data_IF_057891154135
#
_entry.id   IF_057891154135
#
_cell.length_a   1.000
_cell.length_b   1.000
_cell.length_c   1.000
_cell.angle_alpha   90.00
_cell.angle_beta   90.00
_cell.angle_gamma   90.00
#
_symmetry.space_group_name_H-M   'P 1'
#
loop_
_entity.id
_entity.type
_entity.pdbx_description
1 polymer ?
#
# COMPACT_ATOMS: atom_id res chain seq x y z
N UNK A 1 -33.75 1.06 26.61
CA UNK A 1 -32.99 1.80 25.88
C UNK A 1 -31.60 1.25 24.92
N UNK A 2 -31.37 0.44 24.07
CA UNK A 2 -29.73 0.46 23.65
C UNK A 2 -29.52 1.06 22.85
N UNK A 3 -28.41 1.92 22.80
CA UNK A 3 -27.84 3.27 22.16
C UNK A 3 -26.85 2.78 21.37
N UNK A 4 -26.97 2.55 19.83
CA UNK A 4 -25.40 2.33 19.22
C UNK A 4 -25.07 3.51 18.34
N UNK A 5 -23.69 4.26 18.41
CA UNK A 5 -23.26 5.01 18.13
C UNK A 5 -21.45 4.86 18.16
N UNK A 6 -21.31 5.69 17.18
CA UNK A 6 -20.06 5.37 16.76
C UNK A 6 -18.72 6.19 17.94
N UNK A 7 -18.19 5.86 18.50
CA UNK A 7 -17.04 6.51 19.72
C UNK A 7 -15.73 6.82 18.97
N UNK A 8 -15.78 7.86 18.47
CA UNK A 8 -14.76 7.95 17.61
C UNK A 8 -13.34 8.29 18.18
N UNK A 9 -13.50 8.65 19.91
CA UNK A 9 -11.97 8.34 20.45
C UNK A 9 -11.44 7.17 20.16
N UNK A 10 -12.63 5.96 20.18
CA UNK A 10 -11.91 4.27 20.23
C UNK A 10 -11.78 4.13 18.67
N UNK A 11 -12.21 4.51 17.90
CA UNK A 11 -11.54 4.71 16.39
C UNK A 11 -10.20 4.84 15.70
N UNK A 12 -9.37 5.68 16.97
CA UNK A 12 -8.29 6.79 16.50
C UNK A 12 -7.10 5.43 16.08
N UNK A 13 -7.40 3.97 16.48
CA UNK A 13 -6.43 3.04 16.04
C UNK A 13 -6.42 2.41 14.58
N UNK A 14 -7.95 3.00 14.14
CA UNK A 14 -8.35 2.37 12.64
C UNK A 14 -7.32 2.67 11.67
N UNK A 15 -6.81 3.92 11.54
CA UNK A 15 -5.82 4.23 10.43
C UNK A 15 -4.66 4.04 10.36
N UNK A 16 -3.91 4.37 11.57
CA UNK A 16 -2.14 3.70 11.75
C UNK A 16 -2.64 2.06 12.01
N UNK A 17 -3.68 1.78 11.84
CA UNK A 17 -3.67 -0.16 11.46
C UNK A 17 -4.03 -0.06 10.04
N UNK A 18 -4.72 0.65 9.34
CA UNK A 18 -4.61 0.50 7.70
C UNK A 18 -3.23 0.84 7.03
N UNK A 19 -2.81 1.85 7.51
CA UNK A 19 -1.17 1.85 7.33
C UNK A 19 -0.17 0.67 7.48
N UNK A 20 -0.19 -0.49 8.85
CA UNK A 20 0.52 -1.26 9.03
C UNK A 20 -0.09 -1.92 8.56
N UNK A 21 -1.00 -2.64 7.58
CA UNK A 21 -1.48 -3.18 6.72
C UNK A 21 -0.98 -2.89 5.31
N UNK A 22 -1.29 -1.93 5.06
CA UNK A 22 -0.12 -0.77 3.82
C UNK A 22 1.19 -1.33 3.81
N UNK A 23 1.68 -1.23 4.82
CA UNK A 23 3.23 -1.42 4.92
C UNK A 23 3.05 -2.82 4.78
N UNK A 24 2.80 -3.96 5.41
CA UNK A 24 2.64 -5.19 5.31
C UNK A 24 2.71 -5.69 3.80
N UNK A 25 2.16 -5.42 3.22
CA UNK A 25 1.69 -5.82 1.55
C UNK A 25 2.87 -4.85 0.64
N UNK A 26 3.29 -4.06 1.21
CA UNK A 26 4.18 -3.48 0.22
C UNK A 26 5.65 -4.25 0.73
N UNK A 27 6.08 -4.90 1.57
CA UNK A 27 7.06 -5.26 2.56
C UNK A 27 7.09 -6.93 1.40
N UNK A 28 5.45 -7.13 1.30
CA UNK A 28 5.36 -8.67 0.60
C UNK A 28 5.39 -8.11 -0.94
N UNK A 29 5.15 -7.22 -1.53
CA UNK A 29 5.12 -7.09 -3.02
C UNK A 29 6.84 -6.66 -3.41
N UNK A 30 7.61 -6.40 -2.54
CA UNK A 30 9.03 -5.57 -2.55
C UNK A 30 9.63 -7.03 -2.47
N UNK A 31 8.98 -7.73 -1.22
CA UNK A 31 10.46 -8.71 -1.04
C UNK A 31 10.03 -10.50 -1.93
N UNK A 32 8.80 -10.18 -2.52
CA UNK A 32 8.17 -11.38 -3.25
C UNK A 32 9.23 -11.92 -4.25
N UNK A 33 9.48 -13.24 -4.18
CA UNK A 33 10.58 -13.85 -5.38
C UNK A 33 9.74 -14.51 -6.58
N UNK A 34 8.66 -14.04 -6.51
CA UNK A 34 7.28 -14.62 -7.55
C UNK A 34 5.93 -14.05 -7.59
N UNK A 35 5.26 -14.13 -8.27
CA UNK A 35 4.05 -13.25 -7.93
C UNK A 35 3.49 -11.81 -8.67
N UNK A 36 4.88 -10.98 -9.14
CA UNK A 36 4.69 -10.17 -9.96
C UNK A 36 4.07 -10.44 -11.54
N UNK A 37 4.71 -11.21 -12.10
CA UNK A 37 3.99 -12.06 -13.32
C UNK A 37 4.10 -13.39 -13.71
N UNK A 38 3.20 -14.15 -14.18
CA UNK A 38 3.10 -15.55 -13.87
C UNK A 38 2.43 -15.65 -15.85
N UNK A 39 3.11 -17.00 -15.95
CA UNK A 39 2.58 -17.52 -17.24
C UNK A 39 1.48 -18.55 -16.52
N UNK A 40 1.18 -19.73 -17.38
CA UNK A 40 -0.70 -20.49 -17.40
C UNK A 40 -0.23 -21.10 -15.99
N UNK A 41 -0.41 -20.68 -14.72
CA UNK A 41 -0.10 -21.77 -13.19
C UNK A 41 1.85 -21.81 -13.22
N UNK A 42 2.47 -20.29 -13.50
CA UNK A 42 3.71 -20.86 -13.16
C UNK A 42 4.50 -22.16 -13.69
N UNK A 43 3.58 -22.21 -14.61
CA UNK A 43 4.53 -23.73 -15.61
C UNK A 43 5.82 -23.44 -16.28
N UNK A 44 5.71 -22.59 -16.89
CA UNK A 44 6.95 -22.24 -17.94
C UNK A 44 7.82 -20.42 -17.31
N UNK A 45 7.13 -19.74 -16.65
CA UNK A 45 7.89 -18.64 -16.47
C UNK A 45 6.88 -17.89 -15.74
N UNK A 46 7.65 -17.29 -14.37
CA UNK A 46 7.48 -16.67 -13.14
C UNK A 46 8.46 -15.40 -12.95
N UNK A 47 8.16 -14.21 -13.02
CA UNK A 47 8.79 -13.09 -12.49
C UNK A 47 8.67 -12.23 -11.24
N UNK A 48 9.18 -11.55 -10.49
CA UNK A 48 9.04 -11.13 -9.54
C UNK A 48 9.58 -9.12 -10.05
N UNK A 49 9.64 -8.71 -8.61
CA UNK A 49 10.66 -6.84 -9.24
C UNK A 49 12.14 -7.46 -9.58
N UNK A 50 13.05 -8.84 -9.15
CA UNK A 50 14.11 -8.45 -9.10
C UNK A 50 14.51 -9.39 -10.22
N UNK A 51 13.63 -10.32 -10.38
CA UNK A 51 14.49 -11.97 -11.03
C UNK A 51 12.88 -11.83 -12.16
N UNK A 52 13.77 -12.42 -13.51
CA UNK A 52 12.81 -12.94 -14.06
C UNK A 52 13.51 -14.87 -14.07
N UNK A 53 12.29 -15.49 -14.30
CA UNK A 53 12.96 -17.81 -14.27
C UNK A 53 11.94 -18.00 -15.39
N UNK A 54 12.91 -18.77 -16.36
CA UNK A 54 12.07 -19.05 -17.56
C UNK A 54 12.57 -20.60 -17.15
N UNK A 55 11.63 -21.38 -17.45
CA UNK A 55 12.18 -22.99 -17.27
C UNK A 55 11.03 -24.04 -18.15
N UNK A 56 11.28 -24.82 -18.49
CA UNK A 56 11.06 -26.27 -18.85
C UNK A 56 11.49 -27.33 -19.00
N UNK A 57 10.61 -28.39 -18.64
CA UNK A 57 10.68 -29.97 -17.96
C UNK A 57 12.15 -29.97 -16.93
N UNK A 58 11.64 -28.96 -15.44
CA UNK A 58 12.67 -28.74 -14.81
C UNK A 58 13.90 -28.57 -14.46
N UNK A 59 14.19 -27.70 -15.95
CA UNK A 59 15.68 -26.81 -15.50
C UNK A 59 15.07 -25.13 -16.01
N UNK A 60 15.63 -24.72 -14.78
CA UNK A 60 15.15 -23.04 -14.91
C UNK A 60 16.36 -22.18 -15.06
N UNK A 61 16.45 -21.35 -15.75
CA UNK A 61 17.88 -20.04 -15.80
C UNK A 61 16.81 -18.91 -15.42
N UNK A 62 17.19 -18.68 -14.39
CA UNK A 62 16.65 -17.09 -13.50
C UNK A 62 17.74 -16.06 -13.97
N UNK A 63 17.31 -15.03 -14.36
CA UNK A 63 18.03 -13.87 -14.71
C UNK A 63 17.36 -12.47 -13.92
N UNK A 64 18.39 -11.71 -13.46
CA UNK A 64 18.16 -10.66 -12.75
C UNK A 64 17.45 -9.54 -13.98
N UNK A 65 16.63 -8.72 -13.11
CA UNK A 65 16.28 -7.53 -13.89
C UNK A 65 16.65 -6.82 -13.45
N UNK A 66 17.27 -6.37 -12.32
CA UNK A 66 18.38 -5.43 -12.04
C UNK A 66 19.46 -5.05 -13.33
N UNK A 67 19.73 -5.56 -14.76
CA UNK A 67 19.99 -5.31 -15.51
C UNK A 67 19.43 -4.21 -16.38
N UNK A 68 18.02 -3.96 -16.12
CA UNK A 68 17.37 -2.85 -16.42
C UNK A 68 17.41 -1.92 -16.24
N UNK A 69 17.90 -0.62 -16.37
CA UNK A 69 16.91 0.90 -15.79
C UNK A 69 15.76 0.90 -15.48
N UNK A 70 14.86 0.66 -15.81
CA UNK A 70 13.70 0.61 -15.86
C UNK A 70 13.33 -0.25 -14.43
N UNK A 71 13.47 -1.15 -14.59
CA UNK A 71 13.23 -2.29 -13.55
C UNK A 71 14.27 -1.98 -12.08
N UNK A 72 15.33 -0.87 -12.27
CA UNK A 72 15.92 -0.52 -10.96
C UNK A 72 15.31 0.70 -10.63
N UNK A 73 14.68 1.57 -11.76
CA UNK A 73 13.92 2.37 -11.47
C UNK A 73 12.51 2.00 -10.47
N UNK A 74 11.45 1.01 -10.89
CA UNK A 74 10.24 0.17 -9.97
C UNK A 74 10.93 0.15 -8.53
N UNK A 75 12.20 -0.66 -9.02
CA UNK A 75 12.76 -0.79 -7.52
C UNK A 75 13.05 0.16 -6.36
N UNK A 76 13.70 0.99 -6.68
CA UNK A 76 14.05 2.14 -5.83
C UNK A 76 13.08 3.05 -5.47
N UNK A 77 11.47 3.13 -6.79
CA UNK A 77 10.56 3.93 -5.88
C UNK A 77 9.64 3.33 -5.21
N UNK A 78 9.54 1.53 -5.43
CA UNK A 78 8.99 0.85 -4.37
C UNK A 78 9.75 0.91 -2.40
N UNK A 79 11.13 0.98 -3.02
CA UNK A 79 11.70 0.89 -1.80
C UNK A 79 11.74 1.86 -1.60
N UNK A 80 11.79 3.86 -1.51
CA UNK A 80 11.92 4.93 -1.24
C UNK A 80 10.21 5.20 -0.55
N UNK A 81 8.81 5.04 -1.29
CA UNK A 81 7.91 4.60 -0.96
C UNK A 81 7.46 4.04 0.00
N UNK A 82 7.99 2.91 0.40
CA UNK A 82 8.13 2.24 1.74
C UNK A 82 8.82 2.89 2.92
N UNK A 83 9.72 3.45 2.57
CA UNK A 83 10.71 4.13 3.66
C UNK A 83 9.66 5.35 4.12
N UNK A 84 8.95 6.17 2.97
CA UNK A 84 8.24 7.29 3.38
C UNK A 84 6.88 6.62 4.14
N UNK A 85 6.63 5.49 3.95
CA UNK A 85 5.20 4.85 4.58
C UNK A 85 5.62 4.28 5.68
N UNK A 86 6.72 3.60 6.31
CA UNK A 86 7.38 3.50 8.03
C UNK A 86 7.50 5.08 8.23
N UNK A 87 7.44 5.44 7.78
CA UNK A 87 7.73 6.95 8.99
C UNK A 87 6.20 7.99 8.88
N UNK A 88 5.62 8.08 8.14
CA UNK A 88 4.07 8.27 7.66
C UNK A 88 3.54 7.45 9.15
N UNK A 89 3.66 5.89 8.95
CA UNK A 89 3.10 5.53 9.99
C UNK A 89 3.53 5.75 11.70
N UNK A 90 4.72 5.78 11.72
CA UNK A 90 5.44 6.10 12.87
C UNK A 90 4.94 7.76 13.38
N UNK A 91 4.83 8.70 12.42
CA UNK A 91 4.28 10.09 13.01
C UNK A 91 2.58 9.95 13.14
N UNK A 92 1.72 8.62 12.29
CA UNK A 92 0.45 8.60 13.04
C UNK A 92 0.04 8.09 14.46
N UNK A 93 1.22 7.02 14.43
CA UNK A 93 0.78 6.79 15.82
C UNK A 93 1.26 7.52 16.81
N UNK A 94 2.27 8.58 16.52
CA UNK A 94 2.30 9.56 17.86
C UNK A 94 1.35 10.69 17.70
N UNK A 95 1.08 10.94 16.80
CA UNK A 95 -0.19 12.16 16.29
C UNK A 95 -1.72 11.47 16.72
N UNK A 96 -1.80 10.53 16.32
CA UNK A 96 -3.23 9.46 16.94
C UNK A 96 -3.35 8.81 18.47
N UNK A 97 -2.06 8.31 18.85
CA UNK A 97 -2.19 7.77 20.23
C UNK A 97 -1.43 8.35 21.50
N UNK A 98 -0.80 9.11 20.96
CA UNK A 98 -0.01 9.57 21.70
C UNK A 98 -0.78 11.00 22.48
N UNK A 99 -0.25 12.24 21.28
CA UNK A 99 -0.85 13.50 21.75
C UNK A 99 -1.84 13.99 21.47
N UNK A 100 -2.52 13.49 20.23
CA UNK A 100 -3.95 14.21 19.75
C UNK A 100 -3.51 15.90 19.14
N UNK A 101 -2.34 15.25 18.00
CA UNK A 101 -1.80 17.13 17.43
C UNK A 101 -2.90 16.76 15.98
N UNK A 102 -3.58 17.21 15.74
CA UNK A 102 -4.32 17.55 14.75
C UNK A 102 -3.87 18.79 13.27
N UNK A 103 -2.53 19.02 13.98
CA UNK A 103 -1.57 20.13 13.11
C UNK A 103 -0.91 18.39 12.15
N UNK A 104 -0.28 17.77 12.80
CA UNK A 104 0.50 16.79 11.89
C UNK A 104 -0.40 16.12 11.51
N UNK A 105 -1.43 15.48 10.88
CA UNK A 105 -2.67 14.76 10.40
C UNK A 105 -2.53 15.23 8.77
N UNK A 106 -2.66 16.54 8.40
CA UNK A 106 -2.37 16.98 7.17
C UNK A 106 -1.06 16.67 6.33
N UNK A 107 0.04 16.74 6.84
CA UNK A 107 1.67 16.06 7.18
C UNK A 107 1.14 14.95 6.67
N UNK A 108 1.22 14.00 7.57
CA UNK A 108 0.96 12.34 7.06
C UNK A 108 -0.06 12.49 5.83
N UNK A 109 -1.13 12.96 5.83
CA UNK A 109 -1.86 12.85 4.21
C UNK A 109 -0.81 12.96 2.90
N UNK A 110 -0.23 14.59 3.25
CA UNK A 110 0.90 14.57 2.23
C UNK A 110 1.77 13.95 2.35
N UNK A 111 2.44 13.14 2.96
CA UNK A 111 3.25 11.85 3.05
C UNK A 111 2.55 10.67 1.93
N UNK A 112 1.59 10.68 2.23
CA UNK A 112 0.41 9.38 1.82
C UNK A 112 0.15 9.81 0.23
N UNK A 113 0.61 11.24 -0.39
CA UNK A 113 0.16 11.32 -1.36
C UNK A 113 1.62 11.28 -2.26
N UNK A 114 2.24 11.47 -1.32
CA UNK A 114 3.94 11.07 -2.46
C UNK A 114 3.86 9.70 -2.34
N UNK A 115 3.69 8.89 -1.49
CA UNK A 115 3.84 7.38 -1.55
C UNK A 115 3.13 6.77 -2.41
N UNK A 116 1.74 7.31 -2.45
CA UNK A 116 1.02 7.25 -4.12
C UNK A 116 1.47 7.18 -4.95
N UNK A 117 2.14 8.54 -5.25
CA UNK A 117 2.44 8.79 -6.79
C UNK A 117 3.98 8.40 -7.16
N UNK A 118 4.86 7.33 -6.20
CA UNK A 118 5.56 6.93 -6.09
C UNK A 118 5.41 5.33 -6.70
N UNK A 119 4.51 4.77 -6.03
CA UNK A 119 4.07 3.40 -5.96
C UNK A 119 3.09 3.30 -7.93
N UNK A 120 2.25 4.12 -7.39
CA UNK A 120 1.57 4.65 -9.14
C UNK A 120 2.15 4.33 -10.71
N UNK A 121 3.77 5.42 -10.57
CA UNK A 121 4.62 5.25 -11.16
C UNK A 121 5.38 4.01 -11.48
N UNK A 122 5.77 3.36 -10.40
CA UNK A 122 6.08 1.99 -10.20
C UNK A 122 5.42 1.09 -11.23
N UNK A 123 4.14 0.43 -10.03
CA UNK A 123 2.91 0.04 -10.70
C UNK A 123 2.84 0.14 -12.14
N UNK A 124 2.89 0.98 -12.53
CA UNK A 124 2.45 1.31 -14.32
C UNK A 124 3.36 1.11 -15.25
N UNK A 125 5.06 1.73 -14.49
CA UNK A 125 5.90 1.23 -15.46
C UNK A 125 6.38 -0.10 -15.85
N UNK A 126 6.20 -1.00 -14.57
CA UNK A 126 6.62 -2.15 -14.38
C UNK A 126 5.75 -2.89 -15.64
N UNK A 127 4.41 -2.95 -15.88
CA UNK A 127 4.19 -3.84 -17.27
C UNK A 127 3.95 -3.00 -18.36
N UNK A 128 4.27 -1.64 -17.84
CA UNK A 128 4.43 -1.66 -19.49
C UNK A 128 5.70 -1.86 -20.38
N UNK A 129 7.01 -1.57 -19.31
CA UNK A 129 8.20 -2.22 -19.95
C UNK A 129 8.38 -3.76 -19.91
N UNK A 130 7.63 -4.56 -18.94
CA UNK A 130 7.50 -5.93 -18.94
C UNK A 130 6.89 -6.79 -19.89
N UNK A 131 5.84 -6.26 -21.01
CA UNK A 131 5.27 -6.60 -21.62
C UNK A 131 5.90 -6.19 -23.27
N UNK A 132 6.65 -5.48 -22.97
CA UNK A 132 7.98 -5.46 -24.48
C UNK A 132 8.96 -6.46 -24.42
N UNK A 133 9.15 -7.23 -22.99
CA UNK A 133 9.92 -8.35 -22.78
C UNK A 133 9.17 -9.78 -23.43
N UNK A 134 7.99 -9.73 -23.16
CA UNK A 134 7.37 -11.08 -23.49
C UNK A 134 6.39 -10.76 -25.23
N UNK A 135 6.97 -11.92 -25.75
CA UNK A 135 6.82 -12.43 -27.26
C UNK A 135 5.71 -13.08 -27.69
N UNK A 136 5.76 -14.26 -26.41
CA UNK A 136 4.32 -15.01 -26.94
C UNK A 136 4.15 -15.16 -25.68
N UNK A 137 2.54 -16.24 -25.62
CA UNK A 137 1.85 -16.01 -24.27
C UNK A 137 0.75 -15.67 -23.25
N UNK A 138 0.18 -15.75 -22.53
CA UNK A 138 -0.40 -15.23 -21.57
C UNK A 138 0.13 -15.22 -20.72
N UNK A 139 0.45 -14.03 -20.27
CA UNK A 139 0.83 -13.55 -19.05
C UNK A 139 -0.43 -12.96 -17.39
N UNK A 140 -0.28 -13.08 -16.96
CA UNK A 140 -1.13 -12.39 -16.22
C UNK A 140 -0.08 -11.79 -14.38
N UNK A 141 -0.51 -10.70 -14.01
CA UNK A 141 0.11 -9.66 -12.87
C UNK A 141 -0.90 -10.12 -11.70
N UNK A 142 -0.32 -11.23 -10.75
CA UNK A 142 -1.04 -11.96 -9.63
C UNK A 142 -0.32 -11.30 -8.53
N UNK A 143 0.08 -12.27 -7.45
CA UNK A 143 -0.60 -11.90 -6.32
C UNK A 143 0.52 -10.80 -5.38
N UNK A 144 1.64 -10.78 -5.96
CA UNK A 144 2.15 -9.96 -5.49
C UNK A 144 2.29 -8.57 -5.57
N UNK A 145 1.71 -8.25 -7.32
CA UNK A 145 1.47 -7.05 -8.11
C UNK A 145 0.09 -6.61 -7.35
N UNK A 146 -0.42 -7.77 -7.14
CA UNK A 146 -1.63 -7.46 -6.39
C UNK A 146 -1.85 -6.71 -5.23
N UNK A 147 -1.01 -7.33 -4.35
CA UNK A 147 -0.65 -6.39 -2.94
C UNK A 147 0.46 -5.04 -3.04
N UNK A 148 0.95 -4.74 -4.53
CA UNK A 148 1.40 -3.43 -4.09
C UNK A 148 0.22 -2.78 -4.96
N UNK A 149 -0.52 -3.02 -5.62
CA UNK A 149 -1.58 -1.98 -5.47
C UNK A 149 -2.93 -2.18 -4.93
N UNK A 150 -3.04 -2.96 -3.83
CA UNK A 150 -3.14 -2.87 -2.61
C UNK A 150 -3.13 -2.23 -1.15
N UNK A 151 -1.65 -1.65 -1.21
CA UNK A 151 -0.63 -1.27 -0.60
C UNK A 151 -1.56 0.41 -0.92
N UNK A 152 -1.04 0.75 -2.26
CA UNK A 152 -1.52 1.77 -2.77
C UNK A 152 -3.16 2.25 -2.78
N UNK A 153 -3.91 1.43 -2.60
CA UNK A 153 -5.13 1.98 -2.66
C UNK A 153 -5.50 2.47 -1.11
N UNK A 154 -5.20 1.62 -0.29
CA UNK A 154 -4.97 1.79 1.21
C UNK A 154 -4.58 2.64 1.46
N UNK A 155 -3.07 3.30 1.31
CA UNK A 155 -2.87 4.89 1.25
C UNK A 155 -3.53 5.86 0.03
N UNK A 156 -4.18 5.44 -0.95
CA UNK A 156 -4.98 6.80 -1.50
C UNK A 156 -6.43 6.95 0.52
N UNK A 157 -6.53 5.26 0.27
CA UNK A 157 -8.28 5.63 1.23
C UNK A 157 -7.32 6.93 2.82
N UNK A 158 -6.24 6.39 3.26
CA UNK A 158 -5.95 7.03 4.34
C UNK A 158 -5.21 8.91 4.42
N UNK A 159 -4.62 8.80 3.14
CA UNK A 159 -3.90 10.05 2.40
C UNK A 159 -5.29 11.25 2.50
N UNK A 160 -7.06 10.63 1.89
CA UNK A 160 -8.39 11.46 2.05
C UNK A 160 -8.26 12.23 3.44
N UNK A 161 -8.27 10.40 4.30
CA UNK A 161 -8.95 10.51 5.92
C UNK A 161 -7.89 11.39 6.75
N UNK A 162 -6.38 11.35 6.77
CA UNK A 162 -5.89 11.89 7.24
C UNK A 162 -5.81 13.50 6.73
N UNK A 163 -6.04 14.44 5.46
CA UNK A 163 -6.06 15.22 5.18
C UNK A 163 -7.92 15.92 5.59
N UNK A 164 -8.83 15.30 5.88
CA UNK A 164 -10.53 15.34 6.27
C UNK A 164 -10.33 15.32 7.85
N UNK A 165 -9.34 14.47 8.57
CA UNK A 165 -9.54 14.32 10.10
C UNK A 165 -9.92 15.79 11.19
N UNK A 166 -8.83 16.77 10.62
CA UNK A 166 -8.95 17.82 11.30
C UNK A 166 -10.05 18.65 11.47
N UNK A 167 -11.09 18.53 9.87
CA UNK A 167 -12.59 19.09 9.89
C UNK A 167 -13.14 18.55 11.16
N UNK A 168 -13.13 17.25 11.48
CA UNK A 168 -14.03 16.65 12.84
C UNK A 168 -13.13 16.59 13.99
N UNK A 169 -12.17 17.32 14.63
CA UNK A 169 -11.73 17.50 15.87
C UNK A 169 -12.72 17.45 17.16
N UNK A 170 -13.49 18.41 16.87
CA UNK A 170 -14.93 18.27 18.26
C UNK A 170 -15.36 16.98 18.54
N UNK A 171 -15.84 16.59 17.18
CA UNK A 171 -16.08 14.81 17.35
C UNK A 171 -14.95 13.92 17.91
N UNK A 172 -13.58 14.35 17.65
CA UNK A 172 -12.41 13.17 17.92
C UNK A 172 -12.46 13.57 19.16
N UNK A 173 -11.92 14.96 19.85
CA UNK A 173 -11.96 15.58 21.25
C UNK A 173 -12.69 14.92 22.42
N UNK A 174 -14.77 14.93 21.92
CA UNK A 174 -15.33 14.07 22.64
C UNK A 174 -15.98 15.30 22.98
N UNK A 175 -15.48 16.86 22.73
CA UNK A 175 -16.29 17.58 22.93
C UNK A 175 -17.95 17.71 22.21
N UNK A 176 -17.98 17.49 21.18
CA UNK A 176 -19.40 16.81 21.13
C UNK A 176 -19.82 15.68 21.41
N UNK A 177 -21.53 15.79 21.66
CA UNK A 177 -22.06 14.58 22.06
C UNK A 177 -22.04 13.14 21.34
N UNK A 178 -21.81 11.93 21.51
CA UNK A 178 -21.78 10.93 20.56
C UNK A 178 -23.21 10.84 20.03
N UNK A 179 -22.74 10.94 19.02
CA UNK A 179 -23.59 10.71 17.41
C UNK A 179 -24.03 9.18 17.51
N UNK A 180 -25.88 8.71 17.84
CA UNK A 180 -26.40 7.86 18.26
C UNK A 180 -27.38 7.55 16.85
N UNK A 181 -26.88 6.25 16.00
CA UNK A 181 -27.36 5.51 14.82
C UNK A 181 -28.55 5.10 15.28
N UNK A 182 -28.90 4.71 16.32
CA UNK A 182 -29.94 3.90 16.64
C UNK A 182 -30.20 3.89 17.99
N UNK A 183 -31.95 4.53 18.28
CA UNK A 183 -32.16 4.66 19.95
C UNK A 183 -33.19 3.47 19.74
N UNK A 184 -33.14 2.07 20.35
CA UNK A 184 -34.36 1.28 20.78
C UNK A 184 -35.22 2.11 21.95
N UNK A 185 -36.37 2.52 21.45
CA UNK A 185 -37.37 2.43 22.78
C UNK A 185 -37.38 1.78 23.83
#
# INVERSE_FOLDING_TARGET
MFRCGIAYPRCRWIVPLLLLFAIIFDIIAIAATSGWVEDEDAKTHYASMWEQCRGRNDIWDCKTLMEFPWAMAVAALMIIGLLILIVAFIISCVALCCTLNFTLLPLIGGMLVLVVILQVIALIVYPCEFNEMIFEGHYYYTWAYGFGWGATILCIGCAVLFCCMPRYEDELTGLKKVKYLYTSA
#
